data_IF_923510849175
#
_entry.id   IF_923510849175
#
_cell.length_a   1.000
_cell.length_b   1.000
_cell.length_c   1.000
_cell.angle_alpha   90.00
_cell.angle_beta   90.00
_cell.angle_gamma   90.00
#
_symmetry.space_group_name_H-M   'P 1'
#
loop_
_entity.id
_entity.type
_entity.pdbx_description
1 polymer ?
#
# COMPACT_ATOMS: atom_id res chain seq x y z
N UNK A 1 -19.30 -63.23 19.21
CA UNK A 1 -20.10 -62.28 18.58
C UNK A 1 -19.72 -60.84 18.78
N UNK A 2 -20.12 -60.35 20.47
CA UNK A 2 -20.05 -59.11 20.61
C UNK A 2 -18.77 -58.07 20.23
N UNK A 3 -17.28 -59.14 20.50
CA UNK A 3 -16.37 -58.57 20.55
C UNK A 3 -16.01 -57.94 18.51
N UNK A 4 -16.38 -58.81 17.36
CA UNK A 4 -16.48 -57.87 16.23
C UNK A 4 -16.96 -56.59 15.66
N UNK A 5 -18.34 -56.74 16.79
CA UNK A 5 -19.21 -55.49 16.73
C UNK A 5 -18.43 -54.07 17.57
N UNK A 6 -17.75 -54.61 18.10
CA UNK A 6 -17.21 -53.29 19.29
C UNK A 6 -15.93 -52.87 18.35
N UNK A 7 -15.09 -53.70 17.31
CA UNK A 7 -14.11 -53.38 16.95
C UNK A 7 -14.79 -52.76 15.34
N UNK A 8 -15.40 -53.35 15.26
CA UNK A 8 -16.76 -52.08 13.69
C UNK A 8 -16.62 -50.57 14.44
N UNK A 9 -17.10 -50.58 15.87
CA UNK A 9 -17.85 -49.12 16.27
C UNK A 9 -16.85 -48.52 16.41
N UNK A 10 -15.45 -49.52 17.18
CA UNK A 10 -14.40 -48.23 17.07
C UNK A 10 -13.65 -48.44 15.78
N UNK A 11 -13.92 -48.51 14.60
CA UNK A 11 -12.97 -48.52 13.26
C UNK A 11 -13.97 -47.22 12.84
N UNK A 12 -15.42 -47.47 12.89
CA UNK A 12 -16.26 -46.42 12.58
C UNK A 12 -15.71 -44.49 13.28
N UNK A 13 -15.41 -45.33 14.63
CA UNK A 13 -15.28 -43.79 15.01
C UNK A 13 -13.76 -43.58 15.38
N UNK A 14 -12.83 -44.14 14.28
CA UNK A 14 -12.07 -44.13 13.85
C UNK A 14 -11.55 -42.96 13.22
N UNK A 15 -12.27 -43.17 12.27
CA UNK A 15 -12.94 -42.78 10.75
C UNK A 15 -13.39 -40.98 10.88
N UNK A 16 -13.98 -41.17 12.46
CA UNK A 16 -14.32 -39.34 12.19
C UNK A 16 -13.56 -38.88 12.81
N UNK A 17 -11.86 -38.80 12.89
CA UNK A 17 -10.98 -37.70 13.30
C UNK A 17 -10.92 -36.66 12.15
N UNK A 18 -11.47 -36.10 12.70
CA UNK A 18 -11.42 -34.57 11.96
C UNK A 18 -10.80 -34.24 10.62
N UNK A 19 -11.67 -34.39 9.56
CA UNK A 19 -11.55 -33.61 8.18
C UNK A 19 -11.33 -32.34 8.55
N UNK A 20 -10.96 -31.63 9.31
CA UNK A 20 -10.47 -29.95 8.87
C UNK A 20 -9.91 -29.37 7.39
N UNK A 21 -11.29 -29.45 6.25
CA UNK A 21 -10.77 -29.42 5.13
C UNK A 21 -9.35 -28.35 5.17
N UNK A 22 -8.33 -28.25 4.72
CA UNK A 22 -7.63 -27.40 4.48
C UNK A 22 -7.94 -25.99 3.63
N UNK A 23 -8.87 -26.23 3.09
CA UNK A 23 -9.17 -25.49 2.14
C UNK A 23 -10.72 -25.22 2.02
N UNK A 24 -11.67 -24.44 2.34
CA UNK A 24 -13.68 -24.51 2.32
C UNK A 24 -13.62 -23.94 0.76
N UNK A 25 -14.21 -24.57 -0.19
CA UNK A 25 -14.67 -24.04 -1.18
C UNK A 25 -16.04 -24.18 -1.47
N UNK A 26 -16.42 -23.50 -2.64
CA UNK A 26 -17.83 -22.85 -3.05
C UNK A 26 -18.58 -24.31 -3.46
N UNK A 27 -17.68 -25.42 -4.01
CA UNK A 27 -18.23 -26.59 -4.99
C UNK A 27 -16.79 -27.86 -4.61
N UNK A 28 -16.63 -28.79 -4.74
CA UNK A 28 -15.68 -30.20 -4.44
C UNK A 28 -14.40 -29.49 -5.59
N UNK A 29 -13.05 -29.53 -4.29
CA UNK A 29 -11.81 -28.89 -4.90
C UNK A 29 -11.56 -29.87 -5.96
N UNK A 30 -11.06 -29.43 -7.06
CA UNK A 30 -10.11 -30.45 -8.15
C UNK A 30 -8.85 -30.61 -6.94
N UNK A 31 -8.65 -32.08 -7.34
CA UNK A 31 -6.99 -32.22 -6.57
C UNK A 31 -5.43 -31.82 -7.36
N UNK A 32 -5.92 -31.73 -8.68
CA UNK A 32 -4.96 -31.36 -9.48
C UNK A 32 -5.31 -30.20 -10.55
N UNK A 33 -4.10 -29.55 -10.85
CA UNK A 33 -3.97 -28.44 -12.28
C UNK A 33 -2.56 -28.88 -12.54
N UNK A 34 -2.40 -30.13 -13.31
CA UNK A 34 -1.44 -30.78 -13.53
C UNK A 34 -0.46 -29.94 -14.18
N UNK A 35 0.67 -30.12 -14.25
CA UNK A 35 1.70 -28.87 -15.51
C UNK A 35 1.34 -27.49 -15.65
N UNK A 36 0.40 -26.73 -14.85
CA UNK A 36 0.56 -25.24 -14.74
C UNK A 36 1.19 -24.70 -14.21
N UNK A 37 1.66 -23.67 -14.37
CA UNK A 37 2.22 -22.55 -13.05
C UNK A 37 1.24 -22.17 -11.93
N UNK A 38 0.27 -21.83 -12.07
CA UNK A 38 -0.27 -21.66 -10.99
C UNK A 38 -0.52 -22.71 -9.24
N UNK A 39 -0.61 -22.28 -8.73
CA UNK A 39 -0.81 -23.58 -7.21
C UNK A 39 -1.77 -23.35 -7.31
N UNK A 40 -2.89 -22.49 -7.18
CA UNK A 40 -4.78 -22.40 -7.36
C UNK A 40 -5.52 -21.95 -8.67
N UNK A 41 -5.92 -22.86 -9.07
CA UNK A 41 -7.07 -22.31 -9.19
C UNK A 41 -8.38 -21.80 -9.43
N UNK A 42 -8.55 -20.68 -8.99
CA UNK A 42 -10.30 -20.41 -8.16
C UNK A 42 -11.01 -20.33 -9.91
N UNK A 43 -10.43 -19.90 -11.02
CA UNK A 43 -11.32 -19.47 -12.44
C UNK A 43 -12.05 -20.67 -13.27
N UNK A 44 -13.00 -21.38 -12.62
CA UNK A 44 -13.70 -22.90 -13.11
C UNK A 44 -14.62 -22.32 -13.72
N UNK A 45 -15.23 -22.89 -14.99
CA UNK A 45 -16.32 -22.45 -15.68
C UNK A 45 -17.57 -21.82 -14.67
N UNK A 46 -17.76 -23.10 -13.83
CA UNK A 46 -19.13 -22.73 -12.75
C UNK A 46 -18.77 -21.79 -12.48
N UNK A 47 -17.91 -21.28 -11.73
CA UNK A 47 -17.89 -19.98 -11.46
C UNK A 47 -18.13 -18.70 -12.21
N UNK A 48 -17.70 -18.74 -13.60
CA UNK A 48 -16.96 -17.75 -14.12
C UNK A 48 -18.09 -17.04 -15.29
N UNK A 49 -19.59 -17.93 -15.35
CA UNK A 49 -20.61 -17.92 -15.32
C UNK A 49 -21.80 -17.48 -14.71
N UNK A 50 -21.60 -17.38 -13.20
CA UNK A 50 -22.60 -16.95 -12.49
C UNK A 50 -22.21 -15.56 -11.67
N UNK A 51 -22.67 -14.60 -11.05
CA UNK A 51 -22.59 -13.26 -10.67
C UNK A 51 -21.81 -13.01 -9.22
N UNK A 52 -22.14 -13.85 -8.17
CA UNK A 52 -22.41 -13.85 -6.86
C UNK A 52 -21.42 -15.51 -6.47
N UNK A 53 -21.18 -16.42 -6.96
CA UNK A 53 -20.99 -17.78 -6.86
C UNK A 53 -19.48 -17.69 -6.85
N UNK A 54 -18.66 -17.98 -5.97
CA UNK A 54 -17.21 -18.01 -6.13
C UNK A 54 -16.36 -17.00 -6.54
N UNK A 55 -16.82 -15.97 -6.42
CA UNK A 55 -15.87 -14.66 -6.25
C UNK A 55 -14.86 -14.46 -5.32
N UNK A 56 -13.60 -14.59 -5.61
CA UNK A 56 -12.63 -14.54 -4.55
C UNK A 56 -12.29 -15.08 -3.22
N UNK A 57 -11.20 -14.97 -3.09
CA UNK A 57 -10.19 -15.60 -1.54
C UNK A 57 -10.74 -14.49 -0.17
N UNK A 58 -10.92 -15.08 0.43
CA UNK A 58 -10.98 -14.52 1.53
C UNK A 58 -10.01 -15.22 2.74
N UNK A 59 -9.32 -13.59 3.26
CA UNK A 59 -7.91 -14.04 4.25
C UNK A 59 -8.65 -14.23 5.41
N UNK A 60 -7.86 -14.70 6.19
CA UNK A 60 -8.05 -14.35 7.75
C UNK A 60 -7.70 -12.87 7.77
N UNK A 61 -8.75 -11.73 9.06
CA UNK A 61 -8.37 -10.68 9.61
C UNK A 61 -6.90 -11.11 10.76
N UNK A 62 -6.29 -9.96 10.84
CA UNK A 62 -5.11 -10.12 11.79
C UNK A 62 -5.24 -8.47 12.57
N UNK A 63 -5.01 -8.54 13.27
CA UNK A 63 -4.13 -7.17 14.24
C UNK A 63 -2.94 -6.92 13.68
N UNK A 64 -2.11 -6.15 12.88
CA UNK A 64 -0.55 -6.42 12.55
C UNK A 64 -0.08 -5.77 13.61
N UNK A 65 -0.64 -4.94 14.60
CA UNK A 65 0.04 -3.77 15.97
C UNK A 65 0.35 -5.04 17.54
N UNK A 66 -0.32 -6.24 16.92
CA UNK A 66 -0.34 -7.55 18.06
C UNK A 66 0.00 -8.61 17.48
N UNK A 67 0.18 -8.82 16.10
CA UNK A 67 0.80 -10.43 15.51
C UNK A 67 2.13 -10.31 15.78
N UNK A 68 2.71 -11.22 15.86
CA UNK A 68 4.10 -11.90 15.91
C UNK A 68 3.97 -13.38 15.30
N UNK A 69 4.59 -14.00 14.61
CA UNK A 69 4.67 -14.77 14.33
C UNK A 69 5.23 -16.07 15.37
N UNK A 70 4.09 -17.22 15.58
CA UNK A 70 4.16 -18.30 16.42
C UNK A 70 5.59 -19.02 16.19
N UNK A 71 5.93 -19.53 14.85
CA UNK A 71 7.59 -19.55 15.13
C UNK A 71 8.43 -18.46 14.24
N UNK A 72 9.39 -17.99 15.10
CA UNK A 72 10.14 -17.11 14.46
C UNK A 72 11.13 -17.33 13.28
N UNK A 73 11.82 -18.88 13.53
CA UNK A 73 12.49 -18.89 12.96
C UNK A 73 12.02 -20.73 12.66
N UNK A 74 11.89 -20.95 11.29
CA UNK A 74 11.15 -21.40 10.18
C UNK A 74 12.23 -22.70 9.76
N UNK A 75 11.75 -23.15 9.26
CA UNK A 75 12.67 -24.97 8.42
C UNK A 75 12.60 -25.40 7.21
N UNK A 76 13.45 -25.97 6.94
CA UNK A 76 12.59 -26.49 5.16
C UNK A 76 11.91 -27.26 4.75
N UNK A 77 11.94 -27.71 6.18
CA UNK A 77 10.43 -28.96 5.67
C UNK A 77 8.70 -28.15 6.18
N UNK A 78 8.98 -26.97 6.53
CA UNK A 78 7.69 -26.43 7.55
C UNK A 78 7.95 -24.53 7.19
N UNK A 79 7.34 -24.32 6.17
CA UNK A 79 7.62 -22.74 5.90
C UNK A 79 8.92 -22.70 5.08
N UNK A 80 9.44 -23.32 3.55
CA UNK A 80 11.30 -23.01 3.74
C UNK A 80 11.41 -22.13 3.35
N UNK A 81 10.45 -20.45 3.04
CA UNK A 81 10.59 -19.51 3.10
C UNK A 81 10.11 -18.74 4.13
N UNK A 82 10.07 -18.79 5.51
CA UNK A 82 10.18 -18.40 6.38
C UNK A 82 8.70 -17.01 6.02
N UNK A 83 7.78 -17.83 5.52
CA UNK A 83 6.44 -17.03 5.37
C UNK A 83 6.39 -16.29 3.89
N UNK A 84 7.75 -15.90 2.99
CA UNK A 84 7.90 -15.25 2.17
C UNK A 84 5.92 -15.06 1.63
N UNK A 85 5.65 -14.49 0.97
CA UNK A 85 4.23 -14.34 0.46
C UNK A 85 3.42 -14.46 1.52
N UNK A 86 3.26 -14.83 2.22
CA UNK A 86 2.50 -14.81 3.33
C UNK A 86 0.92 -13.78 3.27
N UNK A 87 -0.19 -13.50 2.92
CA UNK A 87 -0.95 -12.68 2.68
C UNK A 87 -2.03 -12.78 3.86
N UNK A 88 -2.24 -11.44 4.59
CA UNK A 88 -3.07 -10.94 5.40
C UNK A 88 -4.16 -10.06 5.50
N UNK A 89 -5.41 -9.71 6.07
CA UNK A 89 -6.10 -8.40 5.81
C UNK A 89 -5.23 -8.55 7.56
N UNK A 90 -4.78 -6.53 7.52
CA UNK A 90 -5.15 -5.77 8.84
C UNK A 90 -6.12 -5.20 9.23
N UNK A 91 -6.42 -5.50 10.24
CA UNK A 91 -7.55 -4.61 10.72
C UNK A 91 -7.43 -3.44 11.50
N UNK A 92 -6.01 -3.09 11.97
CA UNK A 92 -5.85 -1.91 12.55
C UNK A 92 -4.88 -1.00 12.25
N UNK A 93 -4.81 0.21 12.62
CA UNK A 93 -3.92 1.57 11.99
C UNK A 93 -2.85 1.57 13.87
N UNK A 94 -1.70 1.20 13.19
CA UNK A 94 -0.46 1.24 14.42
C UNK A 94 0.85 1.35 13.74
N UNK A 95 1.97 0.86 15.01
CA UNK A 95 3.44 0.46 14.70
C UNK A 95 2.86 -1.78 14.90
N UNK A 96 3.62 -2.33 14.33
CA UNK A 96 3.77 -3.52 14.50
C UNK A 96 5.20 -3.67 15.87
N UNK A 97 4.89 -4.73 16.35
CA UNK A 97 5.84 -5.10 17.79
C UNK A 97 7.25 -4.60 17.20
N UNK A 98 7.91 -4.43 18.32
CA UNK A 98 9.36 -3.99 18.09
C UNK A 98 10.22 -5.37 17.67
N UNK A 99 9.98 -6.70 18.22
CA UNK A 99 10.66 -8.06 17.90
C UNK A 99 9.06 -9.04 17.28
N UNK A 100 9.29 -9.98 16.89
CA UNK A 100 8.61 -11.22 16.33
C UNK A 100 7.41 -10.91 15.01
N UNK A 101 7.73 -9.96 14.92
CA UNK A 101 6.10 -9.23 13.75
C UNK A 101 7.27 -8.89 12.08
N UNK A 102 8.22 -9.40 11.92
CA UNK A 102 9.61 -9.30 11.20
C UNK A 102 10.53 -8.18 11.74
N UNK A 103 11.12 -7.15 10.93
CA UNK A 103 11.79 -6.15 11.26
C UNK A 103 11.51 -5.71 12.29
N UNK A 104 10.08 -5.76 12.67
CA UNK A 104 9.55 -4.91 13.62
C UNK A 104 8.83 -3.07 13.48
N UNK A 105 8.10 -2.53 14.41
CA UNK A 105 8.33 -1.33 14.31
C UNK A 105 7.72 -0.68 13.00
N UNK A 106 6.75 -0.98 12.34
CA UNK A 106 6.64 -0.85 10.90
C UNK A 106 4.90 0.00 11.62
N UNK A 107 5.04 1.35 10.74
CA UNK A 107 3.73 1.52 10.47
C UNK A 107 2.91 1.00 9.36
N UNK A 108 1.33 0.92 9.86
CA UNK A 108 0.55 -0.06 9.59
C UNK A 108 -0.87 0.57 9.61
N UNK A 109 -1.57 0.16 8.49
CA UNK A 109 -3.23 0.60 8.46
C UNK A 109 -3.81 -0.28 8.05
N UNK A 110 -5.11 -0.21 8.46
CA UNK A 110 -6.62 -1.36 7.67
C UNK A 110 -6.11 -1.27 6.18
N UNK A 111 -5.89 -2.85 5.77
CA UNK A 111 -5.52 -2.79 4.44
C UNK A 111 -5.36 -4.78 4.65
N UNK A 112 -4.80 -5.38 2.57
CA UNK A 112 -4.33 -6.23 2.56
C UNK A 112 -2.96 -5.84 3.16
N UNK A 113 -1.93 -7.02 3.26
CA UNK A 113 -0.21 -6.92 3.23
C UNK A 113 0.06 -8.52 2.82
N UNK A 114 1.60 -8.56 2.42
CA UNK A 114 1.79 -9.58 2.20
C UNK A 114 3.35 -9.54 2.73
N UNK A 115 3.58 -10.49 3.73
CA UNK A 115 4.98 -10.49 4.12
C UNK A 115 6.34 -10.93 3.15
N UNK A 116 7.31 -9.60 2.78
CA UNK A 116 8.60 -9.75 1.91
C UNK A 116 9.61 -10.16 3.11
N UNK A 117 9.67 -11.60 2.66
CA UNK A 117 11.07 -12.12 3.10
C UNK A 117 11.89 -12.88 2.02
N UNK A 118 12.67 -12.50 1.51
CA UNK A 118 13.24 -12.61 -0.10
C UNK A 118 14.41 -13.07 0.63
N UNK A 119 15.21 -13.58 2.05
CA UNK A 119 16.27 -13.97 2.35
C UNK A 119 15.97 -15.15 3.32
N UNK A 120 14.72 -14.95 3.30
CA UNK A 120 14.17 -15.83 4.47
C UNK A 120 14.07 -17.38 4.33
N UNK A 121 14.96 -17.93 3.12
CA UNK A 121 15.54 -19.66 3.20
C UNK A 121 16.09 -19.58 3.60
N UNK A 122 17.33 -21.15 3.38
CA UNK A 122 18.26 -21.52 3.54
C UNK A 122 19.35 -20.30 4.46
N UNK A 123 19.75 -18.83 3.27
CA UNK A 123 20.56 -18.21 3.24
C UNK A 123 20.26 -17.47 4.75
N UNK A 124 19.48 -17.25 5.37
CA UNK A 124 19.00 -16.89 6.81
C UNK A 124 18.39 -17.94 7.72
N UNK A 125 18.91 -18.80 7.69
CA UNK A 125 18.26 -19.77 8.82
C UNK A 125 17.28 -20.02 9.05
N UNK A 126 15.88 -19.51 7.57
CA UNK A 126 15.01 -19.65 7.97
C UNK A 126 14.39 -18.39 8.92
N UNK A 127 15.01 -17.21 9.03
CA UNK A 127 14.06 -16.54 10.22
C UNK A 127 13.38 -15.53 9.48
N UNK A 128 12.30 -14.91 10.37
CA UNK A 128 11.37 -14.18 10.34
C UNK A 128 11.82 -12.43 10.17
N UNK A 129 13.11 -12.42 10.95
CA UNK A 129 13.61 -11.28 11.66
C UNK A 129 14.25 -10.25 10.39
N UNK A 130 14.03 -10.86 9.39
CA UNK A 130 14.84 -9.75 8.35
C UNK A 130 13.50 -9.76 7.09
N UNK A 131 12.13 -10.00 7.35
CA UNK A 131 11.21 -9.93 6.58
C UNK A 131 10.20 -8.68 7.13
N UNK A 132 9.42 -7.75 6.37
CA UNK A 132 8.84 -6.93 6.71
C UNK A 132 7.26 -6.97 5.86
N UNK A 133 6.29 -6.68 6.36
CA UNK A 133 4.95 -6.39 5.79
C UNK A 133 4.82 -5.01 4.90
N UNK A 134 4.74 -5.54 3.74
CA UNK A 134 4.04 -4.58 2.65
C UNK A 134 2.50 -4.91 1.90
N UNK A 135 2.21 -3.66 2.35
CA UNK A 135 0.05 -3.04 1.55
C UNK A 135 0.10 -4.16 0.74
N UNK A 136 -0.80 -5.12 0.22
CA UNK A 136 -0.75 -5.69 -0.84
C UNK A 136 -1.89 -4.10 -1.47
N UNK A 137 -1.20 -3.56 -2.38
CA UNK A 137 -2.00 -2.76 -2.86
C UNK A 137 -1.77 -1.25 -2.01
N UNK A 138 -0.82 -0.20 -2.14
CA UNK A 138 -0.29 0.42 -1.44
C UNK A 138 -1.64 1.72 -2.31
N UNK A 139 -2.64 2.77 -1.03
CA UNK A 139 -3.20 3.26 -1.98
C UNK A 139 -2.56 4.57 -2.99
N UNK A 140 -2.78 4.44 -3.95
CA UNK A 140 -1.70 4.99 -4.96
C UNK A 140 -1.92 6.40 -5.14
N UNK A 141 -2.72 6.97 -4.29
CA UNK A 141 -3.52 8.18 -3.66
C UNK A 141 -2.28 8.98 -3.13
N UNK A 142 -1.59 10.00 -3.37
CA UNK A 142 -0.68 11.11 -2.86
C UNK A 142 -2.17 12.08 -2.00
N UNK A 143 -1.53 12.34 -0.77
CA UNK A 143 -2.52 13.18 -0.26
C UNK A 143 -2.02 14.54 0.19
N UNK A 144 -1.23 15.62 -0.52
CA UNK A 144 -0.92 16.57 -0.05
C UNK A 144 -1.80 17.08 1.00
N UNK A 145 -1.14 17.38 1.65
CA UNK A 145 -1.48 18.83 3.12
C UNK A 145 -0.68 19.76 3.29
N UNK A 146 -0.82 20.78 4.05
CA UNK A 146 -0.42 21.74 4.60
C UNK A 146 0.56 21.95 5.08
N UNK A 147 0.95 20.50 5.42
CA UNK A 147 2.30 20.03 6.41
C UNK A 147 2.59 18.98 5.17
N UNK A 148 4.77 18.83 5.14
CA UNK A 148 4.99 17.96 4.34
C UNK A 148 4.57 16.36 4.08
N UNK A 149 4.58 15.77 3.12
CA UNK A 149 4.04 14.80 2.46
C UNK A 149 4.95 14.11 2.07
N UNK A 150 5.31 12.97 1.85
CA UNK A 150 6.34 11.97 1.46
C UNK A 150 5.43 11.42 -0.03
N UNK A 151 5.81 11.58 -1.15
CA UNK A 151 5.25 11.28 -2.48
C UNK A 151 5.65 10.04 -2.53
N UNK A 152 5.22 9.27 -3.84
CA UNK A 152 5.29 7.89 -4.59
C UNK A 152 6.54 8.65 -5.34
N UNK A 153 7.04 9.52 -5.84
CA UNK A 153 8.09 9.99 -6.58
C UNK A 153 9.09 10.29 -6.02
N UNK A 154 10.26 9.47 -7.35
CA UNK A 154 11.65 9.32 -6.34
C UNK A 154 12.59 9.92 -8.02
N UNK A 155 13.36 10.58 -7.48
CA UNK A 155 14.00 10.86 -8.93
C UNK A 155 16.05 10.72 -8.73
N UNK A 156 16.48 9.82 -9.17
CA UNK A 156 17.75 9.17 -8.75
C UNK A 156 17.73 8.91 -7.50
N UNK A 157 16.42 7.88 -7.33
CA UNK A 157 16.87 7.97 -5.87
C UNK A 157 16.64 8.83 -4.32
N UNK A 158 16.54 9.96 -5.06
CA UNK A 158 16.10 11.33 -3.97
C UNK A 158 14.73 11.45 -3.74
N UNK A 159 14.21 11.47 -2.63
CA UNK A 159 12.62 11.22 -2.63
C UNK A 159 11.97 12.89 -3.09
N UNK A 160 11.06 13.05 -3.66
CA UNK A 160 10.07 14.13 -3.86
C UNK A 160 9.36 14.46 -2.45
N UNK A 161 8.94 15.61 -1.58
CA UNK A 161 8.43 15.75 -0.90
C UNK A 161 7.10 16.21 -1.46
N UNK A 162 6.17 16.55 -0.95
CA UNK A 162 5.24 17.93 -1.80
C UNK A 162 4.20 18.36 -0.45
N UNK A 163 3.71 19.80 -0.35
CA UNK A 163 3.00 20.37 0.06
C UNK A 163 1.73 21.27 -0.85
N UNK A 164 0.55 20.72 0.44
CA UNK A 164 -0.56 22.16 -0.43
C UNK A 164 -0.49 23.87 0.31
N UNK A 165 -0.63 24.58 -0.27
CA UNK A 165 -0.75 26.00 -0.08
C UNK A 165 -1.81 26.89 -0.91
N UNK A 166 -1.97 28.14 -0.78
CA UNK A 166 -2.32 29.22 -1.26
C UNK A 166 -1.60 30.29 -1.20
N UNK A 167 -1.77 30.99 -2.50
CA UNK A 167 -1.32 32.57 -2.46
C UNK A 167 -2.44 33.52 -3.09
N UNK A 168 -2.12 34.59 -2.88
CA UNK A 168 -3.17 35.87 -3.38
C UNK A 168 -2.94 36.91 -4.11
N UNK A 169 -3.76 36.87 -5.19
CA UNK A 169 -2.88 38.08 -6.63
C UNK A 169 -3.84 39.20 -6.54
N UNK A 170 -2.99 40.52 -7.13
CA UNK A 170 -4.07 41.43 -7.12
C UNK A 170 -4.43 41.97 -8.48
N UNK A 171 -4.53 41.06 -9.38
CA UNK A 171 -5.19 41.29 -10.74
C UNK A 171 -4.12 42.11 -11.38
N UNK A 172 -3.44 42.97 -10.99
CA UNK A 172 -2.31 44.03 -11.46
C UNK A 172 -0.65 43.08 -11.58
N UNK A 173 -0.40 42.31 -10.87
CA UNK A 173 1.06 41.91 -10.94
C UNK A 173 1.06 40.57 -11.34
N UNK A 174 2.24 39.97 -11.79
CA UNK A 174 2.59 38.90 -12.07
C UNK A 174 3.57 38.47 -10.73
N UNK A 175 3.67 39.05 -9.65
CA UNK A 175 4.62 38.86 -8.48
C UNK A 175 3.36 38.56 -7.78
N UNK A 176 3.88 36.77 -7.13
CA UNK A 176 3.30 36.54 -5.86
C UNK A 176 4.43 36.12 -5.22
N UNK A 177 3.78 35.51 -4.04
CA UNK A 177 4.46 34.91 -2.62
C UNK A 177 4.20 33.43 -2.88
N UNK A 178 4.82 32.37 -3.18
CA UNK A 178 4.62 31.03 -2.42
C UNK A 178 5.71 30.60 -1.70
N UNK A 179 5.57 30.62 0.12
CA UNK A 179 6.72 30.22 0.83
C UNK A 179 7.12 28.58 0.57
N UNK A 180 8.67 28.92 0.33
CA UNK A 180 9.35 27.76 0.45
C UNK A 180 9.26 27.00 1.99
N UNK A 181 8.99 25.78 1.88
CA UNK A 181 9.41 24.41 2.80
C UNK A 181 10.61 24.61 3.46
N UNK A 182 10.71 24.36 4.50
CA UNK A 182 11.77 23.88 5.38
C UNK A 182 12.72 22.98 4.83
N UNK A 183 14.20 23.38 4.99
CA UNK A 183 14.96 22.53 3.96
C UNK A 183 14.81 22.01 2.27
N UNK A 184 13.93 22.93 1.67
CA UNK A 184 14.16 23.11 0.16
C UNK A 184 15.16 22.90 -0.49
N UNK A 185 15.58 22.17 -1.06
CA UNK A 185 16.57 22.57 -2.36
C UNK A 185 16.18 23.25 -3.87
N UNK A 186 15.28 22.15 -4.15
CA UNK A 186 15.29 22.41 -5.45
C UNK A 186 13.31 22.47 -5.29
N UNK A 187 13.38 22.97 -6.86
CA UNK A 187 11.27 22.99 -7.08
C UNK A 187 11.95 21.90 -7.61
N UNK A 188 10.90 20.80 -7.96
CA UNK A 188 10.46 19.60 -8.57
C UNK A 188 9.51 19.84 -9.41
N UNK A 189 8.44 20.43 -8.71
CA UNK A 189 7.11 20.53 -9.95
C UNK A 189 5.80 21.17 -9.10
N UNK A 190 5.02 22.13 -9.82
CA UNK A 190 4.19 23.65 -8.67
C UNK A 190 2.77 22.85 -9.74
N UNK A 191 1.54 22.53 -8.75
CA UNK A 191 0.50 23.28 -9.74
C UNK A 191 -0.41 23.68 -8.95
N UNK A 192 -0.74 24.95 -9.30
CA UNK A 192 -1.44 25.91 -9.47
C UNK A 192 -3.41 25.59 -10.00
N UNK A 193 -4.05 26.05 -8.99
CA UNK A 193 -5.70 25.39 -9.28
C UNK A 193 -6.08 26.22 -8.58
N UNK A 194 -7.32 26.31 -9.04
CA UNK A 194 -8.91 26.94 -8.28
C UNK A 194 -10.03 25.42 -7.84
N UNK A 195 -10.23 25.34 -6.57
CA UNK A 195 -10.96 24.14 -6.16
C UNK A 195 -12.44 24.55 -6.77
N UNK A 196 -12.54 25.97 -6.49
CA UNK A 196 -13.81 26.40 -6.42
C UNK A 196 -14.22 27.83 -7.52
N UNK A 197 -13.93 27.83 -8.74
CA UNK A 197 -14.04 29.42 -9.41
C UNK A 197 -15.07 29.69 -10.18
N UNK A 198 -15.66 31.04 -10.87
CA UNK A 198 -16.36 31.30 -11.90
C UNK A 198 -15.56 31.84 -13.01
N UNK A 199 -16.38 31.80 -14.28
CA UNK A 199 -15.33 32.32 -15.30
C UNK A 199 -13.79 32.42 -15.53
N UNK A 200 -12.97 33.66 -15.78
CA UNK A 200 -11.62 33.46 -15.79
C UNK A 200 -10.86 33.37 -14.50
N UNK A 201 -11.64 32.73 -13.64
CA UNK A 201 -11.00 33.11 -11.85
C UNK A 201 -10.77 31.65 -11.82
N UNK A 202 -10.95 30.61 -13.04
CA UNK A 202 -10.49 29.17 -13.08
C UNK A 202 -9.03 28.87 -13.80
N UNK A 203 -8.21 29.43 -12.81
CA UNK A 203 -6.62 29.11 -13.25
C UNK A 203 -6.66 27.69 -12.84
N UNK A 204 -5.61 27.64 -14.17
CA UNK A 204 -4.85 26.33 -13.84
C UNK A 204 -3.28 26.16 -14.56
N UNK A 205 -2.27 25.81 -14.01
CA UNK A 205 -1.32 26.18 -14.05
C UNK A 205 0.06 24.91 -13.72
N UNK A 206 0.75 23.95 -14.41
CA UNK A 206 2.09 23.46 -13.59
C UNK A 206 3.24 23.89 -13.93
N UNK A 207 3.27 25.58 -14.04
CA UNK A 207 4.18 26.50 -14.55
C UNK A 207 4.48 27.39 -13.40
N UNK A 208 6.09 27.62 -13.37
CA UNK A 208 5.95 29.33 -13.30
C UNK A 208 6.56 29.89 -13.82
N UNK A 209 7.43 31.39 -14.23
CA UNK A 209 7.84 31.57 -15.02
C UNK A 209 9.11 31.84 -14.47
N UNK A 210 9.35 32.09 -12.80
CA UNK A 210 10.46 31.79 -12.27
C UNK A 210 10.07 31.38 -10.52
N UNK A 211 11.15 30.97 -9.47
CA UNK A 211 10.78 30.78 -8.04
C UNK A 211 11.90 30.61 -7.77
N UNK A 212 12.06 31.66 -6.38
CA UNK A 212 13.46 31.65 -6.10
C UNK A 212 12.50 31.08 -4.22
N UNK A 213 13.91 29.66 -4.23
CA UNK A 213 13.83 28.45 -3.16
C UNK A 213 13.92 29.67 -1.50
N UNK A 214 14.58 30.86 -1.70
CA UNK A 214 15.42 30.96 -0.59
C UNK A 214 14.10 32.25 -0.13
N UNK A 215 13.07 33.04 -0.26
CA UNK A 215 12.48 33.89 -0.62
C UNK A 215 11.18 33.39 -0.49
N UNK A 216 11.28 32.32 -1.33
CA UNK A 216 9.25 32.11 -2.15
C UNK A 216 8.56 33.28 -2.88
N UNK A 217 9.72 33.80 -3.45
CA UNK A 217 9.09 35.03 -4.28
C UNK A 217 8.90 34.29 -5.50
N UNK A 218 7.69 34.06 -6.47
CA UNK A 218 7.31 34.02 -7.68
C UNK A 218 7.09 34.92 -8.70
N UNK A 219 6.93 34.29 -10.02
CA UNK A 219 6.44 35.42 -10.88
C UNK A 219 5.49 34.38 -11.74
N UNK A 220 4.10 34.39 -11.61
CA UNK A 220 2.87 33.43 -11.88
C UNK A 220 3.33 33.59 -13.93
N UNK A 221 3.19 32.57 -14.57
CA UNK A 221 3.08 32.01 -16.27
C UNK A 221 3.66 31.03 -16.34
N UNK A 222 4.61 30.99 -18.00
CA UNK A 222 5.32 29.82 -17.97
C UNK A 222 6.83 30.30 -18.33
N UNK A 223 7.98 29.49 -18.89
CA UNK A 223 9.29 30.20 -18.65
C UNK A 223 9.51 31.36 -20.29
N UNK A 224 8.26 31.14 -20.87
CA UNK A 224 8.54 32.05 -21.92
C UNK A 224 7.98 33.32 -21.91
N UNK A 225 6.50 33.10 -20.64
CA UNK A 225 5.69 34.72 -20.40
C UNK A 225 5.28 34.83 -19.31
N UNK A 226 5.03 35.55 -18.66
CA UNK A 226 4.62 36.12 -17.45
C UNK A 226 3.16 36.29 -17.80
N UNK A 227 2.39 35.57 -16.86
CA UNK A 227 0.72 36.36 -16.55
C UNK A 227 0.00 36.64 -15.66
N UNK A 228 -0.56 37.98 -15.91
CA UNK A 228 -1.70 38.22 -14.52
C UNK A 228 -2.27 37.64 -14.10
N UNK A 229 -2.59 37.18 -12.93
CA UNK A 229 -3.70 36.15 -12.86
C UNK A 229 -5.08 37.21 -12.07
N UNK A 230 -6.51 36.96 -12.69
CA UNK A 230 -7.42 37.42 -11.97
C UNK A 230 -6.99 38.20 -10.26
N UNK A 231 -7.29 38.91 -9.82
CA UNK A 231 -8.11 39.64 -8.35
C UNK A 231 -8.29 37.76 -7.48
N UNK A 232 -7.82 37.14 -6.98
CA UNK A 232 -7.84 36.08 -6.33
C UNK A 232 -7.17 35.34 -5.58
N UNK A 233 -7.65 34.27 -4.27
CA UNK A 233 -6.81 33.45 -3.58
C UNK A 233 -6.98 31.85 -4.85
N UNK A 234 -5.48 31.70 -4.80
CA UNK A 234 -5.37 30.40 -5.80
C UNK A 234 -4.59 28.73 -4.74
N UNK A 235 -5.42 28.09 -4.77
CA UNK A 235 -4.49 26.97 -4.19
C UNK A 235 -3.11 26.84 -5.00
N UNK A 236 -2.27 25.88 -4.68
CA UNK A 236 -1.34 25.12 -4.57
C UNK A 236 -0.84 23.80 -4.33
N UNK A 237 -0.70 23.13 -5.11
CA UNK A 237 0.81 21.65 -4.81
C UNK A 237 2.52 22.20 -5.26
N UNK A 238 2.86 22.03 -4.24
CA UNK A 238 4.65 22.36 -4.15
C UNK A 238 5.02 20.96 -4.26
N UNK A 239 5.98 20.27 -5.72
CA UNK A 239 6.37 19.54 -5.03
C UNK A 239 8.24 19.81 -5.28
N UNK A 240 9.01 19.37 -4.64
CA UNK A 240 10.24 19.50 -4.06
C UNK A 240 11.35 18.44 -3.44
N UNK A 241 12.79 18.84 -3.88
CA UNK A 241 13.58 17.72 -2.96
C UNK A 241 14.53 18.94 -1.54
N UNK A 242 14.56 18.02 -0.89
CA UNK A 242 15.19 19.00 0.23
C UNK A 242 16.50 17.96 0.76
#
# INVERSE_FOLDING_TARGET
>A
MKLKFTTIILAFAALTNTAFAQIRSNNPISSTIGTQSVFLDASANGFTTTTNIGKGLTFPRTNLTTFTFVTQTTGALNFPTAYDGMIVYNSATGTTPATGSGIGNQSVTPGYYYFSNPTGGSGNAYATSTGQWLPLGQNPRVNFATTETVTNTQVDGAQVYGIKGQFTTTGTSTSVTIPAPSGMTSLYGITIYKKSGTGNKVVYSKELYSYDVTTGAAITGSQSMSVVYPQDTYDYVLEYFK
#
